data_IF_354170475422
#
_entry.id   IF_354170475422
#
_cell.length_a   1.000
_cell.length_b   1.000
_cell.length_c   1.000
_cell.angle_alpha   90.00
_cell.angle_beta   90.00
_cell.angle_gamma   90.00
#
_symmetry.space_group_name_H-M   'P 1'
#
loop_
_entity.id
_entity.type
_entity.pdbx_description
1 polymer ?
#
# COMPACT_ATOMS: atom_id res chain seq x y z
N UNK A 1 60.68 17.12 30.41
CA UNK A 1 60.58 17.64 29.35
C UNK A 1 59.32 16.70 28.23
N UNK A 2 58.97 17.46 27.23
CA UNK A 2 58.97 18.61 26.44
C UNK A 2 57.77 19.67 26.84
N UNK A 3 57.79 20.75 26.72
CA UNK A 3 56.62 22.00 26.46
C UNK A 3 57.16 22.41 24.91
N UNK A 4 56.32 22.78 23.84
CA UNK A 4 56.53 23.30 22.95
C UNK A 4 54.91 23.55 22.33
N UNK A 5 54.29 24.86 22.34
CA UNK A 5 54.18 25.98 22.17
C UNK A 5 53.53 26.09 21.04
N UNK A 6 52.68 27.37 20.73
CA UNK A 6 51.79 27.67 19.40
C UNK A 6 52.65 28.28 18.68
N UNK A 7 51.86 28.50 17.70
CA UNK A 7 51.84 29.63 16.57
C UNK A 7 50.98 29.98 15.35
N UNK A 8 50.09 30.83 16.15
CA UNK A 8 49.17 31.70 15.71
C UNK A 8 49.82 32.47 13.65
N UNK A 9 49.27 32.04 12.94
CA UNK A 9 49.26 33.01 11.47
C UNK A 9 48.01 33.94 11.41
N UNK A 10 48.25 35.05 11.38
CA UNK A 10 47.55 36.07 11.39
C UNK A 10 48.01 36.51 9.45
N UNK A 11 47.03 36.83 8.63
CA UNK A 11 47.13 36.85 7.24
C UNK A 11 46.01 37.47 6.95
N UNK A 12 45.91 38.97 6.87
CA UNK A 12 45.20 39.89 6.77
C UNK A 12 45.82 40.58 5.20
N UNK A 13 45.14 40.02 4.39
CA UNK A 13 44.85 41.19 2.69
C UNK A 13 44.10 41.36 1.63
N UNK A 14 42.92 42.16 1.77
CA UNK A 14 42.62 42.96 0.40
C UNK A 14 41.75 42.37 -0.42
N UNK A 15 40.38 43.26 -0.48
CA UNK A 15 39.27 43.08 -1.71
C UNK A 15 40.13 43.19 -2.76
N UNK A 16 39.15 42.67 -3.91
CA UNK A 16 38.42 43.87 -4.93
C UNK A 16 38.05 42.74 -5.93
N UNK A 17 36.61 42.74 -6.39
CA UNK A 17 35.97 43.02 -7.32
C UNK A 17 34.57 42.71 -7.87
N UNK A 18 33.61 43.53 -8.12
CA UNK A 18 32.74 43.61 -8.33
C UNK A 18 32.29 43.45 -9.96
N UNK A 19 31.79 41.80 -9.59
CA UNK A 19 31.41 41.28 -11.46
C UNK A 19 30.25 41.09 -11.55
N UNK A 20 29.46 41.86 -11.81
CA UNK A 20 27.96 41.45 -12.27
C UNK A 20 28.04 40.61 -13.70
N UNK A 21 27.86 39.38 -14.03
CA UNK A 21 27.53 38.41 -14.93
C UNK A 21 27.09 37.41 -14.77
N UNK A 22 25.90 37.11 -14.70
CA UNK A 22 25.45 35.92 -15.44
C UNK A 22 26.25 34.74 -14.78
N UNK A 23 25.50 33.79 -13.50
CA UNK A 23 25.00 32.17 -13.63
C UNK A 23 23.50 32.38 -12.95
N UNK A 24 23.03 31.46 -13.88
CA UNK A 24 22.85 30.37 -14.82
C UNK A 24 22.59 29.12 -13.15
N UNK A 25 21.28 28.61 -13.43
CA UNK A 25 20.88 27.13 -12.89
C UNK A 25 20.16 27.32 -11.81
N UNK A 26 19.44 27.76 -11.21
CA UNK A 26 18.80 27.36 -10.12
C UNK A 26 17.03 26.79 -10.55
N UNK A 27 16.80 25.81 -11.56
CA UNK A 27 15.94 25.00 -11.87
C UNK A 27 15.77 23.85 -10.94
N UNK A 28 15.29 24.40 -9.36
CA UNK A 28 15.02 23.59 -8.91
C UNK A 28 14.34 22.50 -9.15
N UNK A 29 14.40 21.35 -9.69
CA UNK A 29 13.27 20.75 -10.49
C UNK A 29 12.60 19.80 -8.93
N UNK A 30 11.70 20.09 -8.60
CA UNK A 30 10.68 19.77 -7.81
C UNK A 30 10.61 18.25 -7.88
N UNK A 31 11.27 17.91 -7.53
CA UNK A 31 11.57 16.02 -7.91
C UNK A 31 10.38 15.50 -6.86
N UNK A 32 9.25 15.17 -7.89
CA UNK A 32 8.22 14.99 -7.54
C UNK A 32 8.31 13.74 -5.62
N UNK A 33 7.67 14.41 -4.76
CA UNK A 33 7.80 13.57 -3.66
C UNK A 33 7.25 12.12 -3.67
N UNK A 34 8.12 10.91 -3.29
CA UNK A 34 7.76 9.64 -3.54
C UNK A 34 6.27 9.41 -2.86
N UNK A 35 5.00 8.41 -3.14
CA UNK A 35 4.17 8.35 -2.67
C UNK A 35 4.78 7.72 -1.25
N UNK A 36 4.20 7.79 -0.09
CA UNK A 36 4.42 7.44 1.39
C UNK A 36 3.42 6.40 1.41
N UNK A 37 1.87 6.13 1.00
CA UNK A 37 0.85 5.41 0.98
C UNK A 37 0.25 4.97 0.04
N UNK A 38 -0.11 4.04 -0.16
CA UNK A 38 -1.19 2.76 -0.91
C UNK A 38 -2.74 2.38 -0.43
N UNK A 39 -3.56 2.98 -1.35
CA UNK A 39 -4.75 2.15 -0.45
C UNK A 39 -5.26 1.38 -2.19
N UNK A 40 -5.04 -0.27 -1.73
CA UNK A 40 -5.87 -0.83 -2.01
C UNK A 40 -7.58 -1.26 -1.90
N UNK A 41 -8.34 -1.46 -3.05
CA UNK A 41 -9.43 -0.88 -2.92
C UNK A 41 -9.94 -2.57 -4.10
N UNK A 42 -10.91 -3.79 -3.84
CA UNK A 42 -10.93 -4.86 -3.87
C UNK A 42 -12.66 -4.70 -4.22
N UNK A 43 -12.91 -5.43 -5.55
CA UNK A 43 -14.38 -5.42 -6.21
C UNK A 43 -14.29 -6.67 -6.59
N UNK A 44 -15.97 -6.91 -6.98
CA UNK A 44 -16.54 -8.06 -7.38
C UNK A 44 -17.03 -7.41 -9.08
N UNK A 45 -16.85 -8.05 -9.58
CA UNK A 45 -17.28 -7.01 -10.90
C UNK A 45 -17.87 -8.50 -11.90
N UNK A 46 -17.78 -9.47 -11.89
CA UNK A 46 -18.47 -10.54 -12.45
C UNK A 46 -19.16 -11.76 -12.08
N UNK A 47 -19.79 -11.57 -11.08
CA UNK A 47 -20.76 -13.04 -10.52
C UNK A 47 -21.78 -12.70 -11.93
N UNK A 48 -21.80 -14.71 -11.75
CA UNK A 48 -23.01 -15.22 -12.64
C UNK A 48 -24.60 -14.21 -12.60
N UNK A 49 -24.85 -13.94 -13.47
CA UNK A 49 -26.46 -13.35 -13.43
C UNK A 49 -27.23 -14.15 -12.16
N UNK A 50 -27.88 -13.68 -11.02
CA UNK A 50 -28.49 -14.25 -10.52
C UNK A 50 -28.05 -14.85 -8.99
N UNK A 51 -26.74 -15.13 -8.81
CA UNK A 51 -25.57 -15.07 -8.01
C UNK A 51 -25.25 -14.31 -7.06
N UNK A 52 -25.26 -14.71 -5.84
CA UNK A 52 -25.22 -13.18 -4.59
C UNK A 52 -23.80 -14.04 -3.71
N UNK A 53 -22.82 -13.06 -3.73
CA UNK A 53 -22.04 -13.83 -3.04
C UNK A 53 -22.35 -13.86 -1.28
N UNK A 54 -21.98 -14.92 -0.82
CA UNK A 54 -22.25 -15.16 0.56
C UNK A 54 -20.72 -15.25 1.28
N UNK A 55 -19.78 -15.65 0.99
CA UNK A 55 -18.45 -16.07 1.50
C UNK A 55 -17.63 -15.30 0.92
N UNK A 56 -15.92 -14.81 0.88
CA UNK A 56 -15.01 -14.68 -0.03
C UNK A 56 -13.92 -14.63 0.75
N UNK A 57 -12.95 -15.52 0.11
CA UNK A 57 -11.83 -15.59 1.05
C UNK A 57 -10.70 -14.70 -0.07
N UNK A 58 -9.52 -14.46 -0.26
CA UNK A 58 -8.68 -13.74 -1.15
C UNK A 58 -7.25 -13.97 -0.40
N UNK A 59 -6.24 -13.83 -1.60
CA UNK A 59 -4.89 -14.08 -1.08
C UNK A 59 -4.36 -13.18 -2.25
N UNK A 60 -2.64 -11.85 -2.03
CA UNK A 60 -2.31 -11.16 -3.10
C UNK A 60 -1.22 -11.10 -1.87
N UNK A 61 0.03 -10.25 -3.33
CA UNK A 61 1.50 -10.11 -2.95
C UNK A 61 1.21 -8.84 -2.65
N UNK A 62 1.96 -8.04 -1.52
CA UNK A 62 2.31 -6.32 -1.91
C UNK A 62 3.35 -6.58 -2.03
N UNK A 63 3.79 -5.31 -3.07
CA UNK A 63 5.42 -4.90 -3.54
C UNK A 63 6.32 -5.06 -2.17
N UNK A 64 7.41 -5.13 -2.17
CA UNK A 64 8.84 -4.78 -1.10
C UNK A 64 8.75 -3.71 -0.49
N UNK A 65 8.50 -3.78 0.74
CA UNK A 65 9.15 -2.09 0.99
C UNK A 65 6.94 -1.55 1.10
N UNK A 66 6.24 -2.32 1.21
CA UNK A 66 4.85 -1.95 1.12
C UNK A 66 4.19 -2.94 2.49
N UNK A 67 3.23 -2.21 3.20
CA UNK A 67 3.14 -3.54 4.74
C UNK A 67 1.49 -2.48 4.94
N UNK A 68 0.73 -3.35 5.01
CA UNK A 68 -0.70 -2.62 5.86
C UNK A 68 -0.78 -1.91 7.08
N UNK A 69 -1.38 -1.03 6.91
CA UNK A 69 -1.64 0.00 8.36
C UNK A 69 -3.04 0.26 8.91
N UNK A 70 -3.14 -0.02 9.96
CA UNK A 70 -2.63 -0.40 11.15
C UNK A 70 -2.07 -1.99 11.02
N UNK A 71 -1.14 -1.96 11.32
CA UNK A 71 -0.77 -3.87 11.47
C UNK A 71 -0.11 -3.83 13.33
N UNK A 72 -1.13 -5.35 13.52
CA UNK A 72 -0.27 -5.63 14.60
C UNK A 72 0.11 -6.75 14.84
N UNK A 73 1.43 -7.11 14.71
CA UNK A 73 2.46 -8.48 14.51
C UNK A 73 1.74 -8.54 12.93
N UNK A 74 1.39 -10.02 13.01
CA UNK A 74 0.86 -10.56 11.49
C UNK A 74 -0.64 -10.12 11.11
N UNK A 75 -1.63 -9.49 12.58
CA UNK A 75 -2.51 -9.66 12.16
C UNK A 75 -2.56 -8.31 11.20
N UNK A 76 -3.44 -8.12 9.98
CA UNK A 76 -3.70 -7.04 8.85
C UNK A 76 -5.57 -6.50 9.20
N UNK A 77 -6.08 -6.83 9.91
CA UNK A 77 -7.75 -6.93 10.64
C UNK A 77 -7.84 -5.32 10.31
N UNK A 78 -6.98 -4.72 11.27
CA UNK A 78 -6.89 -3.22 11.32
C UNK A 78 -6.61 -2.29 10.04
N UNK A 79 -6.22 -2.91 9.50
CA UNK A 79 -6.10 -2.41 7.76
C UNK A 79 -6.83 -1.95 6.91
N UNK A 80 -8.08 -2.74 7.22
CA UNK A 80 -8.95 -3.33 6.64
C UNK A 80 -10.19 -2.47 6.51
N UNK A 81 -10.77 -1.69 6.05
CA UNK A 81 -12.45 -1.53 6.31
C UNK A 81 -13.32 -2.22 4.73
N UNK A 82 -14.29 -2.58 5.18
CA UNK A 82 -15.01 -2.84 4.52
C UNK A 82 -15.96 -2.19 3.23
N UNK A 83 -16.79 -2.03 2.97
CA UNK A 83 -17.91 -0.94 1.95
C UNK A 83 -18.94 -1.73 1.02
N UNK A 84 -20.01 -1.06 1.52
CA UNK A 84 -21.07 -1.56 1.04
C UNK A 84 -22.44 -1.80 2.06
N UNK A 85 -23.81 -1.74 1.73
CA UNK A 85 -24.80 -2.17 2.64
C UNK A 85 -25.24 -3.17 3.08
N UNK A 86 -24.49 -4.52 2.14
CA UNK A 86 -24.92 -5.58 2.20
C UNK A 86 -24.01 -6.09 2.75
N UNK A 87 -22.96 -5.97 3.69
CA UNK A 87 -20.81 -6.63 3.88
C UNK A 87 -21.58 -6.56 5.52
N UNK A 88 -22.44 -7.81 5.89
CA UNK A 88 -22.40 -8.39 7.74
C UNK A 88 -21.05 -9.05 8.01
N UNK A 89 -20.08 -7.86 7.99
CA UNK A 89 -18.69 -8.46 8.84
C UNK A 89 -19.00 -9.48 10.08
N UNK A 90 -19.70 -10.39 10.42
CA UNK A 90 -20.21 -10.92 11.64
C UNK A 90 -18.75 -11.83 12.10
N UNK A 91 -18.30 -12.35 10.93
CA UNK A 91 -17.27 -13.15 11.27
C UNK A 91 -15.76 -12.81 10.76
N UNK A 92 -15.06 -12.63 11.83
CA UNK A 92 -13.90 -12.59 12.03
C UNK A 92 -13.22 -12.13 11.22
N UNK A 93 -12.14 -10.65 10.56
CA UNK A 93 -11.25 -10.59 10.46
C UNK A 93 -10.07 -10.74 11.43
N UNK A 94 -9.96 -11.54 12.39
CA UNK A 94 -8.94 -12.43 12.72
C UNK A 94 -8.31 -13.14 11.84
N UNK A 95 -9.49 -13.81 10.66
CA UNK A 95 -8.28 -14.69 9.69
C UNK A 95 -7.23 -13.40 8.89
N UNK A 96 -7.67 -12.46 8.86
CA UNK A 96 -6.87 -11.88 8.32
C UNK A 96 -4.99 -11.47 8.45
N UNK A 97 -4.16 -12.29 7.44
CA UNK A 97 -2.43 -12.01 7.96
C UNK A 97 -2.30 -11.61 7.17
N UNK A 98 -0.89 -11.21 7.78
CA UNK A 98 0.07 -10.14 6.50
C UNK A 98 1.51 -11.06 6.81
N UNK A 99 2.29 -11.64 5.67
CA UNK A 99 3.53 -12.26 6.25
C UNK A 99 4.58 -11.32 5.73
N UNK A 100 5.65 -10.86 6.47
CA UNK A 100 6.19 -9.52 5.68
C UNK A 100 7.58 -10.05 5.49
N UNK A 101 7.77 -11.26 5.21
CA UNK A 101 8.98 -12.45 4.66
C UNK A 101 8.56 -12.11 3.28
N UNK A 102 7.70 -12.74 2.62
CA UNK A 102 6.80 -12.58 1.44
C UNK A 102 5.61 -11.47 0.85
N UNK A 103 5.51 -10.79 1.67
CA UNK A 103 4.69 -9.99 1.38
C UNK A 103 2.89 -10.04 1.12
N UNK A 104 3.16 -11.38 1.26
CA UNK A 104 1.42 -11.97 1.34
C UNK A 104 0.87 -11.07 1.89
N UNK A 105 -0.78 -10.97 1.80
CA UNK A 105 -1.84 -10.63 2.56
C UNK A 105 -2.88 -11.94 2.67
N UNK A 106 -3.48 -12.25 3.07
CA UNK A 106 -4.69 -13.28 3.77
C UNK A 106 -5.64 -12.84 4.14
N UNK A 107 -6.48 -12.41 3.21
CA UNK A 107 -8.12 -12.55 4.26
C UNK A 107 -9.10 -13.74 3.51
N UNK A 108 -9.54 -14.32 4.98
CA UNK A 108 -10.45 -15.16 5.10
C UNK A 108 -11.53 -15.21 5.37
N UNK A 109 -12.23 -16.16 4.64
CA UNK A 109 -14.04 -15.83 4.53
C UNK A 109 -14.84 -14.85 5.17
N UNK A 110 -14.11 -13.79 4.41
CA UNK A 110 -15.77 -12.75 4.61
C UNK A 110 -16.74 -12.87 4.56
N UNK A 111 -17.94 -12.72 5.19
CA UNK A 111 -19.34 -12.69 4.99
C UNK A 111 -19.58 -11.40 4.24
N UNK A 112 -20.59 -11.72 3.02
CA UNK A 112 -20.76 -10.64 2.07
C UNK A 112 -22.42 -10.46 2.31
N UNK A 113 -23.13 -11.13 3.53
CA UNK A 113 -24.65 -11.21 2.88
C UNK A 113 -25.30 -11.34 1.86
N UNK A 114 -24.63 -11.70 0.84
CA UNK A 114 -25.51 -11.55 -0.48
C UNK A 114 -25.13 -10.31 -1.48
N UNK A 115 -23.94 -10.02 -1.48
CA UNK A 115 -23.61 -8.99 -2.36
C UNK A 115 -23.65 -9.19 -3.67
N UNK A 116 -23.46 -8.45 -4.52
CA UNK A 116 -24.49 -8.56 -5.85
C UNK A 116 -23.21 -8.42 -6.80
N UNK A 117 -22.40 -7.37 -6.52
CA UNK A 117 -21.29 -6.61 -6.49
C UNK A 117 -20.57 -5.43 -6.71
N UNK A 118 -19.83 -4.84 -7.11
CA UNK A 118 -19.59 -3.60 -6.82
C UNK A 118 -18.37 -3.65 -5.88
N UNK A 119 -17.31 -2.29 -5.20
CA UNK A 119 -16.28 -2.41 -4.45
C UNK A 119 -16.66 -2.85 -2.72
N UNK A 120 -15.82 -3.82 -1.91
CA UNK A 120 -16.23 -4.43 -0.66
C UNK A 120 -15.51 -4.17 -0.17
N UNK A 121 -14.13 -3.99 -0.46
CA UNK A 121 -13.10 -3.94 1.02
C UNK A 121 -12.02 -2.83 0.10
N UNK A 122 -11.70 -2.37 1.25
CA UNK A 122 -10.35 -1.35 1.19
C UNK A 122 -9.32 -1.80 1.80
N UNK A 123 -8.21 -1.87 1.65
CA UNK A 123 -6.61 -1.62 2.36
C UNK A 123 -5.95 -1.05 2.11
N UNK A 124 -5.61 -0.30 3.23
CA UNK A 124 -4.74 0.65 3.32
C UNK A 124 -3.07 0.50 3.83
N UNK A 125 -1.96 1.03 3.53
CA UNK A 125 -0.76 0.16 3.21
C UNK A 125 -0.15 1.61 3.79
N UNK A 126 1.16 1.71 4.44
CA UNK A 126 2.02 2.34 4.21
C UNK A 126 3.28 1.66 3.17
N UNK A 127 3.79 2.68 2.81
CA UNK A 127 5.33 2.12 1.80
C UNK A 127 6.51 2.75 2.68
N UNK A 128 7.32 1.98 2.91
CA UNK A 128 8.36 2.30 3.70
C UNK A 128 9.41 3.25 3.30
N UNK A 129 9.97 4.60 3.70
CA UNK A 129 10.91 5.15 3.44
C UNK A 129 12.29 4.44 2.31
N UNK A 130 12.41 5.02 1.19
CA UNK A 130 13.66 4.60 0.17
C UNK A 130 13.02 3.65 -0.98
N UNK A 131 11.30 3.03 -1.01
CA UNK A 131 10.85 2.40 -1.71
C UNK A 131 10.15 3.14 -2.49
N UNK A 132 10.61 2.71 -4.09
CA UNK A 132 10.26 3.40 -4.83
C UNK A 132 8.75 1.95 -5.62
N UNK A 133 7.74 2.66 -5.54
CA UNK A 133 6.72 1.81 -6.22
C UNK A 133 5.79 2.77 -7.29
N UNK A 134 5.53 2.10 -8.47
CA UNK A 134 4.19 2.50 -8.80
C UNK A 134 2.81 2.02 -9.28
N UNK A 135 1.77 2.05 -9.84
CA UNK A 135 0.42 1.58 -9.84
C UNK A 135 0.71 0.06 -10.46
N UNK A 136 1.61 -0.27 -11.15
CA UNK A 136 2.00 -1.57 -11.43
C UNK A 136 3.38 -2.57 -11.16
N UNK A 137 3.24 -1.64 -9.53
CA UNK A 137 4.23 -2.69 -8.69
C UNK A 137 2.93 -3.10 -8.17
N UNK A 138 1.99 -3.07 -7.84
CA UNK A 138 0.51 -3.70 -7.46
C UNK A 138 0.26 -5.27 -7.85
N UNK A 139 -0.49 -6.01 -7.51
CA UNK A 139 -1.35 -6.70 -8.24
C UNK A 139 -2.71 -6.20 -8.74
N UNK A 140 -2.66 -6.56 -9.63
CA UNK A 140 -4.16 -5.95 -10.61
C UNK A 140 -5.37 -6.93 -10.17
N UNK A 141 -5.26 -7.71 -9.58
CA UNK A 141 -5.90 -9.19 -9.27
C UNK A 141 -5.75 -9.73 -8.13
N UNK A 142 -6.69 -10.39 -7.43
CA UNK A 142 -5.98 -11.13 -6.18
C UNK A 142 -5.66 -12.66 -6.91
N UNK A 143 -4.71 -13.16 -6.18
CA UNK A 143 -3.85 -14.05 -6.69
C UNK A 143 -4.75 -15.43 -6.32
N UNK A 144 -5.62 -16.06 -5.24
CA UNK A 144 -6.39 -16.61 -4.64
C UNK A 144 -7.63 -16.23 -4.63
N UNK A 145 -9.14 -16.91 -5.06
CA UNK A 145 -10.19 -16.15 -4.68
C UNK A 145 -11.01 -17.44 -4.62
N UNK A 146 -11.80 -17.22 -3.37
CA UNK A 146 -12.09 -18.58 -3.03
C UNK A 146 -13.59 -17.95 -2.21
N UNK A 147 -14.87 -18.53 -3.16
CA UNK A 147 -15.95 -17.66 -2.95
C UNK A 147 -17.07 -18.71 -2.93
N UNK A 148 -18.38 -18.63 -2.18
CA UNK A 148 -19.51 -19.20 -2.35
C UNK A 148 -20.85 -18.15 -2.33
N UNK A 149 -21.82 -18.63 -3.05
CA UNK A 149 -23.40 -18.01 -2.82
C UNK A 149 -23.90 -18.16 -1.73
N UNK A 150 -24.92 -17.33 -1.58
CA UNK A 150 -26.19 -17.63 -0.17
C UNK A 150 -26.41 -18.85 -0.06
N UNK A 151 -26.32 -20.20 -0.89
CA UNK A 151 -27.17 -21.81 -0.53
C UNK A 151 -25.50 -22.02 -0.80
N UNK A 152 -24.41 -21.95 0.10
CA UNK A 152 -22.80 -22.32 -0.18
C UNK A 152 -22.76 -23.06 -1.22
N UNK A 153 -22.71 -22.85 -2.50
CA UNK A 153 -22.82 -23.22 -4.00
C UNK A 153 -20.99 -22.38 -4.32
N UNK A 154 -19.85 -23.52 -4.66
CA UNK A 154 -18.48 -22.51 -5.04
C UNK A 154 -18.74 -21.75 -5.95
N UNK A 155 -18.49 -20.89 -6.30
CA UNK A 155 -18.59 -19.56 -7.35
C UNK A 155 -17.27 -19.94 -8.07
N UNK A 156 -17.19 -20.50 -9.05
CA UNK A 156 -16.13 -20.70 -9.81
C UNK A 156 -15.48 -19.68 -10.63
N UNK A 157 -14.22 -19.49 -10.81
CA UNK A 157 -13.74 -18.75 -11.96
C UNK A 157 -14.08 -17.07 -11.70
N UNK A 158 -14.44 -16.56 -10.43
CA UNK A 158 -14.33 -15.44 -10.01
C UNK A 158 -13.20 -14.90 -9.67
N UNK A 159 -13.16 -13.09 -10.64
CA UNK A 159 -11.85 -12.71 -9.97
C UNK A 159 -12.11 -11.15 -9.53
N UNK A 160 -11.00 -10.85 -8.67
CA UNK A 160 -10.77 -10.33 -7.40
C UNK A 160 -10.66 -8.97 -8.03
N UNK A 161 -10.59 -7.74 -8.58
CA UNK A 161 -9.59 -6.93 -9.25
C UNK A 161 -9.15 -6.04 -8.18
N UNK A 162 -8.28 -5.30 -8.14
CA UNK A 162 -7.54 -4.53 -7.70
C UNK A 162 -7.10 -3.08 -8.01
N UNK A 163 -8.23 -1.90 -7.40
CA UNK A 163 -7.62 -0.63 -7.98
C UNK A 163 -6.46 -0.16 -6.58
N UNK A 164 -5.82 0.22 -7.04
CA UNK A 164 -4.38 1.30 -6.32
C UNK A 164 -4.20 2.65 -6.48
N UNK A 165 -4.64 3.54 -5.60
CA UNK A 165 -4.00 5.01 -5.30
C UNK A 165 -2.96 5.23 -4.41
N UNK A 166 -2.31 5.92 -5.00
CA UNK A 166 -0.67 5.97 -4.68
C UNK A 166 -1.15 7.03 -3.74
N UNK A 167 -0.30 8.11 -2.41
CA UNK A 167 -0.60 8.97 -1.74
C UNK A 167 0.69 9.40 -1.32
#
# INVERSE_FOLDING_TARGET
MKIVKFSVFSGLLIALLLGVTGGGGGGGGTTPAAPTRATLKLSINNLPVGIKAATLSVNFILPTGVVPIPLAGNDASGAIAFSGNNINVQNSLSAASYIAATGVVTIGAVSLNGLVGGEYMTLNCAINPGTTVSGSSFPATATFVSASDTSSVAIVGLTIPIAVTLQ
#
